data_IF_473219630224
#
_entry.id   IF_473219630224
#
_cell.length_a   1.000
_cell.length_b   1.000
_cell.length_c   1.000
_cell.angle_alpha   90.00
_cell.angle_beta   90.00
_cell.angle_gamma   90.00
#
_symmetry.space_group_name_H-M   'P 1'
#
loop_
_entity.id
_entity.type
_entity.pdbx_description
1 polymer ?
#
# COMPACT_ATOMS: atom_id res chain seq x y z
N UNK A 1 8.08 -3.02 -9.83
CA UNK A 1 6.70 -3.00 -11.53
C UNK A 1 5.59 -3.32 -10.80
N UNK A 2 4.66 -2.82 -11.20
CA UNK A 2 3.15 -3.26 -11.71
C UNK A 2 2.63 -4.74 -12.18
N UNK A 3 2.64 -5.73 -11.34
CA UNK A 3 1.75 -6.79 -12.28
C UNK A 3 0.54 -6.64 -13.12
N UNK A 4 0.53 -7.86 -14.40
CA UNK A 4 -0.70 -7.40 -14.94
C UNK A 4 -2.34 -7.90 -14.09
N UNK A 5 -1.96 -8.73 -12.69
CA UNK A 5 -2.96 -9.30 -12.04
C UNK A 5 -3.66 -7.38 -10.75
N UNK A 6 -2.82 -6.56 -10.68
CA UNK A 6 -3.15 -5.31 -10.45
C UNK A 6 -3.88 -4.21 -11.34
N UNK A 7 -3.76 -4.21 -12.44
CA UNK A 7 -4.13 -3.23 -13.14
C UNK A 7 -5.69 -3.34 -12.92
N UNK A 8 -6.66 -4.08 -13.07
CA UNK A 8 -7.72 -4.18 -12.23
C UNK A 8 -8.22 -3.34 -11.45
N UNK A 9 -7.39 -3.43 -10.61
CA UNK A 9 -7.58 -3.10 -9.01
C UNK A 9 -6.95 -1.39 -9.21
N UNK A 10 -6.00 -1.24 -10.27
CA UNK A 10 -5.57 0.40 -10.01
C UNK A 10 -6.89 1.31 -10.96
N UNK A 11 -7.54 0.49 -12.01
CA UNK A 11 -8.33 1.02 -12.70
C UNK A 11 -9.67 1.82 -12.07
N UNK A 12 -10.06 1.09 -10.40
CA UNK A 12 -10.65 1.95 -9.42
C UNK A 12 -10.01 3.00 -8.62
N UNK A 13 -8.44 3.41 -8.74
CA UNK A 13 -8.15 4.49 -8.32
C UNK A 13 -8.32 5.65 -9.39
N UNK A 14 -9.05 6.51 -8.21
CA UNK A 14 -9.66 7.94 -8.51
C UNK A 14 -8.33 9.06 -8.45
N UNK A 15 -7.66 8.92 -7.31
CA UNK A 15 -7.03 9.89 -6.78
C UNK A 15 -5.56 9.38 -5.93
N UNK A 16 -4.70 10.53 -5.65
CA UNK A 16 -3.40 10.11 -5.42
C UNK A 16 -3.38 11.09 -4.68
N UNK A 17 -2.96 11.53 -3.21
CA UNK A 17 -2.68 13.03 -2.68
C UNK A 17 -1.53 12.43 -1.70
N UNK A 18 -0.50 13.62 -1.84
CA UNK A 18 0.54 13.77 -0.56
C UNK A 18 0.50 14.91 -0.04
N UNK A 19 0.87 14.99 0.73
CA UNK A 19 0.81 15.54 2.29
C UNK A 19 2.43 15.42 3.46
N UNK A 20 2.79 16.90 3.88
CA UNK A 20 3.66 16.59 4.93
C UNK A 20 2.91 15.91 5.88
N UNK A 21 3.43 15.18 7.00
CA UNK A 21 3.37 15.03 8.36
C UNK A 21 3.26 15.97 9.38
N UNK A 22 3.69 17.28 9.19
CA UNK A 22 4.15 18.30 9.61
C UNK A 22 4.77 19.43 8.70
N UNK A 23 3.33 20.09 8.41
CA UNK A 23 3.75 21.74 7.41
C UNK A 23 4.75 22.47 7.35
N UNK A 24 4.99 22.59 8.91
CA UNK A 24 5.97 23.86 9.41
C UNK A 24 7.37 22.88 9.41
N UNK A 25 7.37 21.64 9.34
CA UNK A 25 8.23 21.15 9.54
C UNK A 25 8.32 19.37 8.69
N UNK A 26 8.90 19.51 7.08
CA UNK A 26 8.77 18.98 6.72
C UNK A 26 9.98 17.70 5.97
N UNK A 27 10.76 17.71 7.22
CA UNK A 27 11.38 16.98 7.56
C UNK A 27 11.12 15.74 8.51
N UNK A 28 10.17 15.75 8.82
CA UNK A 28 9.08 14.82 9.98
C UNK A 28 8.79 13.60 9.11
N UNK A 29 8.35 13.99 7.79
CA UNK A 29 8.04 12.45 6.99
C UNK A 29 6.47 13.47 6.04
N UNK A 30 6.17 12.40 5.38
CA UNK A 30 5.50 12.87 4.47
C UNK A 30 4.30 11.50 4.51
N UNK A 31 2.76 11.51 3.85
CA UNK A 31 1.94 10.35 3.64
C UNK A 31 1.46 10.72 2.08
N UNK A 32 1.26 9.50 1.28
CA UNK A 32 0.44 9.01 0.28
C UNK A 32 -0.76 8.42 0.49
N UNK A 33 -1.80 8.92 0.07
CA UNK A 33 -3.41 8.89 0.06
C UNK A 33 -3.60 8.05 -1.38
N UNK A 34 -4.21 7.26 -1.22
CA UNK A 34 -4.25 6.21 -2.28
C UNK A 34 -5.91 5.88 -2.56
N UNK A 35 -6.70 6.84 -3.35
CA UNK A 35 -8.19 7.23 -2.81
C UNK A 35 -8.95 6.31 -4.38
N UNK A 36 -9.55 5.19 -3.87
CA UNK A 36 -10.57 4.36 -4.60
C UNK A 36 -11.72 4.67 -5.07
N UNK A 37 -12.58 4.36 -5.58
CA UNK A 37 -13.66 3.90 -6.10
C UNK A 37 -14.58 2.59 -5.42
N UNK A 38 -15.27 2.26 -4.77
CA UNK A 38 -15.80 0.77 -4.55
C UNK A 38 -15.36 0.03 -5.48
N UNK A 39 -15.10 -0.24 -5.41
CA UNK A 39 -14.49 -1.73 -5.75
C UNK A 39 -14.78 -3.34 -5.62
N UNK A 40 -14.84 -4.14 -6.51
CA UNK A 40 -15.05 -5.88 -6.36
C UNK A 40 -13.66 -6.21 -5.86
N UNK A 41 -12.60 -5.73 -5.31
CA UNK A 41 -11.23 -6.40 -4.55
C UNK A 41 -10.74 -6.16 -3.04
N UNK A 42 -11.40 -4.78 -2.33
CA UNK A 42 -11.34 -4.60 -1.14
C UNK A 42 -12.51 -3.57 -0.78
N UNK A 43 -12.70 -3.48 0.87
CA UNK A 43 -14.01 -2.57 1.26
C UNK A 43 -13.04 -0.88 1.40
N UNK A 44 -11.95 -1.31 1.14
CA UNK A 44 -11.48 0.03 1.68
C UNK A 44 -11.59 1.60 0.62
N UNK A 45 -11.71 2.47 0.74
CA UNK A 45 -11.67 3.57 0.00
C UNK A 45 -10.64 4.63 -0.24
N UNK A 46 -9.95 4.31 1.00
CA UNK A 46 -8.55 4.95 1.42
C UNK A 46 -7.60 4.20 1.41
N UNK A 47 -6.36 3.98 0.97
CA UNK A 47 -5.27 3.85 0.96
C UNK A 47 -3.89 4.46 1.61
N UNK A 48 -3.60 4.64 2.89
CA UNK A 48 -2.23 5.47 2.97
C UNK A 48 -1.36 4.83 3.10
N UNK A 49 -0.26 4.76 2.66
CA UNK A 49 1.04 4.59 3.18
C UNK A 49 1.99 6.37 3.89
N UNK A 50 2.12 5.86 5.16
CA UNK A 50 2.99 7.03 5.74
C UNK A 50 4.60 6.37 5.47
N UNK A 51 5.48 7.71 5.77
CA UNK A 51 6.32 7.79 5.96
C UNK A 51 7.14 8.72 6.98
N UNK A 52 8.25 8.63 8.12
CA UNK A 52 8.25 9.29 9.02
C UNK A 52 9.49 9.15 8.21
N UNK A 53 10.21 10.44 8.91
CA UNK A 53 11.78 10.74 8.17
C UNK A 53 12.03 11.66 9.46
N UNK A 54 13.95 11.63 9.47
CA UNK A 54 14.77 12.32 10.57
C UNK A 54 16.24 12.77 9.50
N UNK A 55 16.27 14.31 9.89
CA UNK A 55 17.41 14.45 9.61
C UNK A 55 18.41 14.10 10.34
N UNK A 56 19.68 13.71 10.14
CA UNK A 56 20.82 12.73 10.23
C UNK A 56 21.79 13.83 11.33
N UNK A 57 21.71 14.93 11.01
CA UNK A 57 22.56 16.14 11.84
C UNK A 57 22.35 17.61 10.70
N UNK A 58 22.50 18.78 11.02
CA UNK A 58 21.69 20.21 10.68
C UNK A 58 22.67 20.33 9.32
N UNK A 59 23.89 19.86 9.40
CA UNK A 59 24.80 19.82 8.13
C UNK A 59 24.63 18.43 6.82
N UNK A 60 23.38 17.89 7.19
CA UNK A 60 23.30 17.04 5.92
C UNK A 60 22.29 16.53 5.46
N UNK A 61 22.18 17.19 4.43
CA UNK A 61 20.46 17.24 3.76
C UNK A 61 19.89 16.51 3.45
N UNK A 62 19.95 14.97 3.72
CA UNK A 62 19.76 13.76 3.73
C UNK A 62 18.68 13.48 4.49
N UNK A 63 17.27 13.60 4.45
CA UNK A 63 16.38 12.76 5.38
C UNK A 63 16.49 11.20 5.29
N UNK A 64 16.57 10.42 6.01
CA UNK A 64 16.44 8.94 6.30
C UNK A 64 14.84 8.69 6.97
N UNK A 65 14.55 7.87 6.16
CA UNK A 65 13.20 7.01 6.46
C UNK A 65 13.31 5.85 8.19
N UNK A 66 12.69 6.49 8.97
CA UNK A 66 12.73 5.78 10.44
C UNK A 66 11.78 5.22 10.91
N UNK A 67 10.68 5.48 10.10
CA UNK A 67 9.15 4.20 10.32
C UNK A 67 8.65 4.34 9.03
N UNK A 68 7.96 3.23 8.16
CA UNK A 68 7.08 3.39 7.33
C UNK A 68 6.16 2.59 8.06
N UNK A 69 4.14 3.20 7.08
CA UNK A 69 3.20 2.81 8.15
C UNK A 69 2.25 2.61 7.06
N UNK A 70 1.55 1.50 7.10
CA UNK A 70 0.27 1.40 5.94
C UNK A 70 -0.59 1.12 6.52
N UNK A 71 -1.96 1.95 5.83
CA UNK A 71 -3.26 1.11 6.17
C UNK A 71 -3.00 -0.51 5.38
N UNK A 72 -3.77 -1.13 6.23
CA UNK A 72 -3.78 -2.92 5.70
C UNK A 72 -4.90 -2.45 5.05
N UNK A 73 -5.20 -3.56 3.97
CA UNK A 73 -6.06 -3.86 2.97
C UNK A 73 -7.15 -4.96 3.48
N UNK A 74 -8.03 -4.81 3.77
CA UNK A 74 -8.93 -5.31 3.80
C UNK A 74 -10.01 -5.97 2.56
N UNK A 75 -8.79 -6.98 2.00
CA UNK A 75 -9.11 -7.47 0.82
C UNK A 75 -10.14 -8.30 1.21
N UNK A 76 -11.62 -8.79 0.06
CA UNK A 76 -12.89 -9.17 0.29
C UNK A 76 -12.02 -10.84 -0.48
N UNK A 77 -13.54 -11.79 -0.38
CA UNK A 77 -13.15 -13.21 -0.09
C UNK A 77 -12.53 -13.66 -1.67
N UNK A 78 -11.25 -14.16 -1.95
CA UNK A 78 -10.82 -14.40 -3.05
C UNK A 78 -10.13 -13.53 -4.00
N UNK A 79 -10.09 -12.13 -3.45
CA UNK A 79 -9.71 -11.42 -4.25
C UNK A 79 -8.71 -10.46 -3.99
N UNK A 80 -7.63 -11.18 -3.19
CA UNK A 80 -6.42 -10.55 -2.65
C UNK A 80 -5.22 -11.07 -3.21
N UNK A 81 -4.89 -9.92 -4.53
CA UNK A 81 -3.24 -9.90 -5.23
C UNK A 81 -2.62 -10.09 -5.16
N UNK A 82 -2.53 -9.89 -3.50
CA UNK A 82 -0.84 -10.11 -3.11
C UNK A 82 -0.82 -11.28 -2.70
N UNK A 83 -1.09 -12.17 -3.04
CA UNK A 83 -0.96 -13.32 -2.44
C UNK A 83 -1.29 -14.49 -3.66
N UNK A 84 -0.53 -15.58 -3.92
CA UNK A 84 -0.26 -16.39 -4.89
C UNK A 84 -1.10 -18.04 -4.11
N UNK A 85 -2.45 -18.29 -4.48
CA UNK A 85 -3.51 -19.61 -3.98
C UNK A 85 -2.61 -20.62 -4.82
N UNK A 86 -1.48 -21.70 -4.29
CA UNK A 86 -1.14 -22.84 -4.77
C UNK A 86 -2.21 -23.89 -4.31
N UNK A 87 -3.26 -24.21 -5.25
CA UNK A 87 -4.33 -25.10 -5.12
C UNK A 87 -3.25 -26.30 -5.50
N UNK A 88 -2.67 -27.39 -3.71
CA UNK A 88 -2.47 -28.78 -4.24
C UNK A 88 -3.38 -29.54 -4.56
N UNK A 89 -2.93 -30.19 -5.10
CA UNK A 89 -4.40 -31.54 -5.58
C UNK A 89 -4.20 -32.32 -4.64
N UNK A 90 -4.95 -33.01 -4.27
CA UNK A 90 -5.21 -34.46 -2.89
C UNK A 90 -4.68 -35.66 -4.12
N UNK A 91 -3.61 -36.35 -3.36
CA UNK A 91 -3.42 -37.28 -4.45
C UNK A 91 -4.18 -38.05 -3.72
N UNK A 92 -5.27 -38.79 -4.99
CA UNK A 92 -5.77 -39.86 -4.75
C UNK A 92 -5.45 -41.07 -4.13
N UNK A 93 -5.66 -41.16 -3.02
CA UNK A 93 -4.81 -42.30 -2.38
C UNK A 93 -5.51 -43.90 -2.99
N UNK A 94 -5.14 -44.53 -3.57
CA UNK A 94 -5.05 -45.21 -4.55
C UNK A 94 -5.92 -46.99 -3.60
N UNK A 95 -7.07 -47.51 -4.46
CA UNK A 95 -8.12 -48.66 -4.09
C UNK A 95 -7.01 -49.22 -2.84
#
# INVERSE_FOLDING_TARGET
DIERHDEPVLDCLRDIQTRWLDDDARDTGFQISFIFASNPYFSNDLLEKVYHTQRSNQYVDRLRVTKISATKIDWLPGKNVTVEVVSKKPKNGGR
#
